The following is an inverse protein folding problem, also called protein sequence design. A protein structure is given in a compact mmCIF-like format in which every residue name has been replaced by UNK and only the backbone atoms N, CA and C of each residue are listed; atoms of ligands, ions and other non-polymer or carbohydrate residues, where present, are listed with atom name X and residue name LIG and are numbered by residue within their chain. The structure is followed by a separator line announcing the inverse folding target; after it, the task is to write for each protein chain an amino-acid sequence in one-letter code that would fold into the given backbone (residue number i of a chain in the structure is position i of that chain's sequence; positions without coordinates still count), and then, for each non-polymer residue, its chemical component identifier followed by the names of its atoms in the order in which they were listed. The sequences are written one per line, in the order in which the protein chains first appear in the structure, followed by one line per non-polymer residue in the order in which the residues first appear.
data_IF_448670191878
#
_entry.id   IF_448670191878
#
_cell.length_a   1.000
_cell.length_b   1.000
_cell.length_c   1.000
_cell.angle_alpha   90.00
_cell.angle_beta   90.00
_cell.angle_gamma   90.00
#
_symmetry.space_group_name_H-M   'P 1'
#
loop_
_entity.id
_entity.type
_entity.pdbx_description
1 polymer ?
#
# COMPACT_ATOMS: atom_id res chain seq x y z
N UNK A 1 -21.87 -18.59 14.14
CA UNK A 1 -21.57 -18.18 12.90
C UNK A 1 -19.91 -18.65 12.02
N UNK A 2 -19.68 -19.03 11.13
CA UNK A 2 -18.96 -19.17 10.41
C UNK A 2 -18.12 -18.19 9.93
N UNK A 3 -16.63 -17.47 10.19
CA UNK A 3 -16.06 -16.58 9.17
C UNK A 3 -14.80 -16.99 8.64
N UNK A 4 -14.14 -16.39 7.53
CA UNK A 4 -12.80 -17.17 7.24
C UNK A 4 -12.26 -15.46 7.02
N UNK A 5 -10.93 -16.17 8.11
CA UNK A 5 -9.91 -15.27 7.51
C UNK A 5 -9.01 -15.27 7.27
N UNK A 6 -7.87 -14.33 6.49
CA UNK A 6 -6.16 -14.84 6.20
C UNK A 6 -5.75 -14.38 7.21
N UNK A 7 -4.47 -15.73 7.14
CA UNK A 7 -3.79 -15.33 8.61
C UNK A 7 -2.23 -16.00 8.23
N UNK A 8 -1.41 -15.05 8.62
CA UNK A 8 0.09 -15.49 8.20
C UNK A 8 0.55 -16.73 9.37
N UNK A 9 0.75 -18.09 8.22
CA UNK A 9 1.22 -19.31 8.44
C UNK A 9 2.81 -19.02 9.11
N UNK A 10 3.46 -19.43 9.79
CA UNK A 10 4.69 -19.10 10.31
C UNK A 10 5.61 -20.21 9.49
N UNK A 11 6.42 -19.79 8.94
CA UNK A 11 7.25 -20.43 7.87
C UNK A 11 8.58 -21.23 8.49
N UNK A 12 8.10 -22.51 8.63
CA UNK A 12 9.48 -23.67 8.85
C UNK A 12 10.44 -22.86 8.14
N UNK A 13 11.75 -22.61 8.53
CA UNK A 13 12.45 -22.23 7.34
C UNK A 13 12.62 -21.11 6.31
N UNK A 14 14.12 -21.23 5.86
CA UNK A 14 14.33 -19.82 5.59
C UNK A 14 13.62 -19.87 4.27
N UNK A 15 13.51 -18.48 3.18
CA UNK A 15 13.36 -17.92 2.36
C UNK A 15 12.15 -17.25 1.89
N UNK A 16 12.17 -16.40 1.08
CA UNK A 16 11.93 -15.06 0.90
C UNK A 16 10.17 -14.72 0.26
N UNK A 17 9.67 -15.35 0.99
CA UNK A 17 7.85 -15.44 0.79
C UNK A 17 7.09 -16.11 1.46
N UNK A 18 6.51 -15.16 2.52
CA UNK A 18 5.76 -16.11 3.76
C UNK A 18 4.40 -16.06 3.17
N UNK A 19 3.97 -17.40 2.92
CA UNK A 19 3.08 -17.59 2.70
C UNK A 19 1.76 -17.44 3.84
N UNK A 20 0.88 -16.86 3.27
CA UNK A 20 -0.80 -16.49 3.90
C UNK A 20 -1.51 -18.13 3.74
N UNK A 21 -1.70 -18.09 4.81
CA UNK A 21 -3.45 -19.30 4.73
C UNK A 21 -4.63 -18.49 4.63
N UNK A 22 -5.30 -19.28 4.47
CA UNK A 22 -6.99 -19.24 4.89
C UNK A 22 -6.98 -19.94 5.78
N UNK A 23 -7.77 -19.56 6.65
CA UNK A 23 -8.05 -19.93 7.61
C UNK A 23 -9.71 -19.74 8.49
N UNK A 24 -10.22 -21.13 8.04
CA UNK A 24 -11.68 -20.80 8.52
C UNK A 24 -12.39 -21.29 10.04
N UNK A 25 -12.55 -21.00 10.70
CA UNK A 25 -12.89 -21.51 12.47
C UNK A 25 -14.08 -20.75 12.55
N UNK A 26 -14.94 -21.94 13.29
CA UNK A 26 -16.48 -21.31 13.91
C UNK A 26 -16.21 -20.75 15.35
N UNK A 27 -17.44 -19.38 15.42
CA UNK A 27 -17.14 -18.38 16.57
C UNK A 27 -18.35 -19.16 17.70
N UNK A 28 -18.40 -18.84 18.73
CA UNK A 28 -19.23 -19.41 19.55
C UNK A 28 -19.57 -17.86 20.31
N UNK A 29 -20.62 -17.36 20.71
CA UNK A 29 -21.30 -16.23 20.96
C UNK A 29 -21.45 -16.45 22.30
N UNK A 30 -21.21 -15.54 23.10
CA UNK A 30 -21.28 -15.73 24.41
C UNK A 30 -22.28 -14.30 24.64
N UNK A 31 -23.47 -13.99 25.43
CA UNK A 31 -24.14 -13.41 25.65
C UNK A 31 -24.36 -13.14 27.06
N UNK A 32 -23.54 -12.01 27.88
CA UNK A 32 -23.35 -11.29 28.85
C UNK A 32 -24.70 -11.11 29.52
N UNK A 33 -24.77 -11.48 30.67
CA UNK A 33 -26.23 -11.72 31.08
C UNK A 33 -26.63 -10.32 32.12
N UNK A 34 -25.71 -9.53 32.00
CA UNK A 34 -26.00 -8.35 32.99
C UNK A 34 -26.31 -6.86 31.96
N UNK A 35 -25.81 -7.19 30.75
CA UNK A 35 -25.86 -5.99 30.22
C UNK A 35 -26.15 -6.48 28.82
N UNK A 36 -26.58 -7.53 28.88
CA UNK A 36 -27.21 -8.42 27.18
C UNK A 36 -26.02 -8.53 25.86
N UNK A 37 -25.25 -7.54 26.22
CA UNK A 37 -23.97 -7.51 25.07
C UNK A 37 -23.31 -8.76 24.84
N UNK A 38 -23.20 -9.15 23.13
CA UNK A 38 -22.58 -10.33 22.86
C UNK A 38 -20.77 -9.78 23.20
N UNK A 39 -20.30 -10.93 23.68
CA UNK A 39 -18.82 -11.25 23.76
C UNK A 39 -18.08 -12.30 22.84
N UNK A 40 -16.75 -11.89 22.27
CA UNK A 40 -16.17 -12.69 21.28
C UNK A 40 -14.97 -13.28 22.46
N UNK A 41 -15.13 -14.18 23.17
CA UNK A 41 -13.40 -14.55 24.40
C UNK A 41 -12.52 -14.71 23.71
N UNK A 42 -12.81 -15.79 22.48
CA UNK A 42 -11.82 -16.12 21.42
C UNK A 42 -11.10 -15.30 20.63
N UNK A 43 -12.06 -14.12 20.34
CA UNK A 43 -11.51 -13.00 19.36
C UNK A 43 -10.81 -12.44 20.24
N UNK A 44 -11.63 -12.00 21.39
CA UNK A 44 -10.66 -10.91 22.48
C UNK A 44 -9.48 -11.18 22.89
N UNK A 45 -9.10 -12.41 22.87
CA UNK A 45 -7.91 -13.45 23.70
C UNK A 45 -6.80 -13.34 22.31
N UNK A 46 -7.13 -13.07 21.34
CA UNK A 46 -6.31 -13.05 20.02
C UNK A 46 -6.36 -11.41 19.52
N UNK A 47 -6.87 -10.98 20.25
CA UNK A 47 -6.99 -9.24 19.71
C UNK A 47 -7.91 -9.19 18.68
N UNK A 48 -8.47 -9.86 17.90
CA UNK A 48 -9.62 -10.10 16.17
C UNK A 48 -10.43 -8.87 16.61
N UNK A 49 -10.64 -8.02 15.75
CA UNK A 49 -11.78 -6.61 16.32
C UNK A 49 -12.67 -7.55 15.45
N UNK A 50 -13.80 -7.42 15.80
CA UNK A 50 -14.99 -8.03 15.61
C UNK A 50 -15.39 -8.15 13.97
N UNK A 51 -14.49 -7.03 12.78
CA UNK A 51 -14.75 -6.79 11.35
C UNK A 51 -13.65 -7.53 10.95
N UNK A 52 -12.61 -7.84 11.18
CA UNK A 52 -10.97 -8.31 10.75
C UNK A 52 -11.04 -9.36 10.27
N UNK A 53 -11.43 -9.42 8.88
CA UNK A 53 -11.17 -10.42 7.80
C UNK A 53 -10.00 -10.84 7.13
N UNK A 54 -8.87 -9.80 7.52
CA UNK A 54 -7.88 -9.83 6.45
C UNK A 54 -6.75 -9.39 7.93
N UNK A 55 -5.89 -10.52 8.07
CA UNK A 55 -4.82 -9.99 8.93
C UNK A 55 -4.02 -8.55 8.74
N UNK A 56 -3.80 -7.71 10.27
CA UNK A 56 -3.10 -6.41 9.53
C UNK A 56 -2.08 -6.47 8.56
N UNK A 57 -1.38 -7.60 9.45
CA UNK A 57 0.06 -7.25 7.34
C UNK A 57 -0.26 -7.68 6.59
N UNK A 58 -1.22 -8.85 6.32
CA UNK A 58 -1.67 -8.85 4.89
C UNK A 58 -1.83 -7.87 4.50
N UNK A 59 -2.81 -7.05 5.15
CA UNK A 59 -3.21 -5.61 4.24
C UNK A 59 -2.74 -4.93 4.23
N UNK A 60 -1.58 -4.74 5.01
CA UNK A 60 -0.66 -3.64 4.64
C UNK A 60 0.66 -4.25 3.70
N UNK A 61 0.64 -5.27 3.78
CA UNK A 61 1.61 -5.73 1.80
C UNK A 61 0.88 -5.96 0.23
N UNK A 62 -0.19 -5.99 0.70
CA UNK A 62 -1.61 -5.12 0.10
C UNK A 62 -1.63 -4.13 -0.36
N UNK A 63 -1.72 -2.78 0.64
CA UNK A 63 -1.31 -1.90 0.25
C UNK A 63 0.29 -0.88 -0.47
N UNK A 64 1.27 -1.53 0.38
CA UNK A 64 2.55 -1.21 -0.29
C UNK A 64 3.02 -2.24 -1.63
N UNK A 65 2.28 -3.20 -2.20
CA UNK A 65 2.18 -3.61 -3.13
C UNK A 65 1.82 -2.56 -4.40
N UNK A 66 0.69 -1.80 -3.73
CA UNK A 66 -0.35 -1.63 -4.78
C UNK A 66 0.15 0.06 -5.06
N UNK A 67 1.26 0.52 -4.66
CA UNK A 67 2.60 1.66 -5.09
C UNK A 67 2.66 1.26 -6.44
N UNK A 68 3.19 0.18 -6.65
CA UNK A 68 4.50 -0.41 -7.62
C UNK A 68 2.97 -0.62 -8.79
N UNK A 69 2.00 -1.78 -8.54
CA UNK A 69 1.34 -2.29 -9.46
C UNK A 69 -0.65 -2.30 -8.99
N UNK A 70 -1.13 -2.20 -9.89
CA UNK A 70 -2.70 -2.23 -9.81
C UNK A 70 -3.04 -2.87 -8.53
N UNK A 71 -4.68 -2.78 -8.26
CA UNK A 71 -5.12 -3.22 -7.12
C UNK A 71 -5.22 -4.66 -6.99
N UNK A 72 -5.81 -4.89 -8.80
CA UNK A 72 -5.86 -6.80 -8.86
C UNK A 72 -4.91 -7.52 -9.11
N UNK A 73 -3.37 -6.59 -9.48
CA UNK A 73 -1.94 -7.20 -9.19
C UNK A 73 -1.64 -7.31 -8.22
N UNK A 74 -1.82 -6.82 -7.16
CA UNK A 74 -1.03 -6.43 -5.85
C UNK A 74 -2.07 -7.62 -5.02
N UNK A 75 -3.64 -8.35 -5.30
CA UNK A 75 -3.92 -9.45 -5.12
C UNK A 75 -3.26 -10.54 -5.56
N UNK A 76 -3.42 -10.71 -6.67
CA UNK A 76 -2.70 -12.02 -7.10
C UNK A 76 -1.48 -12.31 -6.87
N UNK A 77 -0.55 -11.42 -6.31
CA UNK A 77 0.94 -11.44 -5.91
C UNK A 77 0.66 -11.82 -4.65
N UNK A 78 -0.30 -11.71 -3.79
CA UNK A 78 -0.50 -11.77 -2.88
C UNK A 78 -1.62 -13.01 -2.56
N UNK A 79 -0.89 -14.45 -1.41
CA UNK A 79 -1.45 -15.19 -1.03
C UNK A 79 -2.79 -14.82 -0.42
N UNK A 80 -4.00 -15.04 0.27
CA UNK A 80 -4.61 -16.45 -0.58
C UNK A 80 -5.14 -15.72 -1.75
N UNK A 81 -5.70 -16.20 -2.57
CA UNK A 81 -6.20 -15.78 -4.54
C UNK A 81 -8.12 -14.85 -3.65
N UNK A 82 -8.56 -15.01 -2.84
CA UNK A 82 -9.83 -14.73 -2.25
C UNK A 82 -10.41 -13.41 -2.16
N UNK A 83 -9.14 -12.69 -2.00
CA UNK A 83 -9.59 -11.26 -2.37
C UNK A 83 -9.15 -10.11 -2.97
N UNK A 84 -9.80 -9.17 -3.35
CA UNK A 84 -10.36 -8.36 -4.24
C UNK A 84 -9.29 -6.92 -4.22
N UNK A 85 -9.72 -6.85 -5.44
CA UNK A 85 -9.18 -5.14 -5.21
C UNK A 85 -9.76 -4.23 -4.30
N UNK A 86 -10.90 -4.54 -4.16
CA UNK A 86 -11.58 -3.83 -2.92
C UNK A 86 -10.65 -4.00 -1.73
N UNK A 87 -10.51 -5.54 -1.31
CA UNK A 87 -9.63 -5.26 -0.39
C UNK A 87 -8.38 -4.43 -0.24
N UNK A 88 -7.79 -4.02 -1.37
CA UNK A 88 -6.91 -3.05 -1.28
C UNK A 88 -7.34 -1.55 -1.18
N UNK A 89 -8.16 -1.20 -2.09
CA UNK A 89 -9.00 -0.06 -2.40
C UNK A 89 -9.21 0.52 -0.49
N UNK A 90 -9.72 -0.17 0.26
CA UNK A 90 -11.19 0.34 0.92
C UNK A 90 -9.43 0.91 2.29
N UNK A 91 -8.43 -0.15 2.76
CA UNK A 91 -7.48 0.36 3.51
C UNK A 91 -6.80 1.88 3.11
N UNK A 92 -6.77 1.86 1.85
CA UNK A 92 -6.10 2.67 1.23
C UNK A 92 -7.46 4.49 1.47
N UNK A 93 -8.19 4.14 1.19
CA UNK A 93 -9.38 4.85 1.64
C UNK A 93 -8.99 5.47 3.01
N UNK A 94 -9.49 4.61 4.00
CA UNK A 94 -9.44 4.75 5.14
C UNK A 94 -8.20 4.82 5.96
N UNK A 95 -6.34 5.22 5.20
CA UNK A 95 -5.73 5.70 5.79
C UNK A 95 -5.79 7.25 5.12
N UNK A 96 -6.81 7.55 4.08
CA UNK A 96 -6.41 8.81 3.68
C UNK A 96 -6.06 9.60 3.16
N UNK A 97 -5.85 11.01 3.14
CA UNK A 97 -4.46 11.66 2.22
C UNK A 97 -2.80 11.53 3.36
N UNK A 98 -1.97 10.96 2.60
CA UNK A 98 -0.94 10.70 3.46
C UNK A 98 -0.08 12.00 3.42
N UNK A 99 0.15 12.64 4.53
CA UNK A 99 0.60 14.30 4.09
C UNK A 99 1.88 13.97 3.49
N UNK A 100 1.91 15.10 2.37
CA UNK A 100 3.37 15.14 1.84
C UNK A 100 4.41 15.84 2.67
N UNK A 101 4.56 15.39 3.85
CA UNK A 101 5.58 15.62 4.54
C UNK A 101 7.17 15.83 3.65
N UNK A 102 7.49 16.63 4.00
CA UNK A 102 9.16 17.45 2.67
C UNK A 102 9.79 16.04 3.17
N UNK A 103 10.07 15.38 2.98
CA UNK A 103 11.17 14.15 3.16
C UNK A 103 12.69 15.11 3.96
N UNK A 104 13.13 15.03 4.68
CA UNK A 104 14.64 15.28 5.21
C UNK A 104 15.42 15.83 4.12
N UNK A 105 16.25 17.13 4.39
CA UNK A 105 16.85 17.99 3.44
C UNK A 105 18.04 16.23 3.18
N UNK A 106 18.25 16.01 2.01
CA UNK A 106 19.39 15.14 2.13
C UNK A 106 20.70 15.08 2.41
N UNK A 107 21.86 14.69 3.15
CA UNK A 107 22.84 14.92 3.06
C UNK A 107 23.78 15.90 1.81
N UNK A 108 24.69 16.56 1.80
CA UNK A 108 25.37 16.88 1.15
C UNK A 108 26.24 15.94 0.43
N UNK A 109 26.17 15.60 -0.44
CA UNK A 109 26.47 14.57 -1.47
C UNK A 109 28.13 15.14 -2.22
N UNK A 110 29.41 14.44 -1.20
CA UNK A 110 30.59 15.00 -1.76
C UNK A 110 30.91 14.50 -3.37
N UNK A 111 31.38 15.54 -3.80
CA UNK A 111 31.65 14.86 -5.66
C UNK A 111 30.32 15.35 -6.29
N UNK A 112 29.52 15.55 -6.00
CA UNK A 112 28.26 16.17 -7.18
C UNK A 112 28.25 17.52 -7.00
N UNK A 113 28.55 18.31 -8.41
CA UNK A 113 29.24 19.58 -8.40
C UNK A 113 27.91 19.87 -9.67
N UNK A 114 27.10 19.12 -10.00
CA UNK A 114 25.49 19.11 -11.06
C UNK A 114 24.57 18.58 -10.81
N UNK A 115 23.56 18.85 -10.83
CA UNK A 115 22.24 18.45 -10.75
C UNK A 115 21.70 19.08 -12.01
N UNK A 116 20.85 17.74 -12.64
CA UNK A 116 19.70 18.24 -13.93
C UNK A 116 18.57 18.30 -13.33
N UNK A 117 17.45 19.21 -14.04
CA UNK A 117 16.32 19.05 -13.37
C UNK A 117 15.59 19.11 -14.74
N UNK A 118 14.84 18.24 -15.17
CA UNK A 118 13.59 18.13 -16.12
C UNK A 118 11.77 18.30 -15.37
N UNK A 119 11.42 19.24 -15.97
CA UNK A 119 10.01 20.13 -15.96
C UNK A 119 9.04 19.52 -16.86
N UNK A 120 8.08 18.61 -16.41
CA UNK A 120 6.84 18.24 -17.56
C UNK A 120 5.50 18.37 -16.83
N UNK A 121 4.49 17.83 -17.63
CA UNK A 121 3.45 18.08 -17.59
C UNK A 121 2.29 16.56 -18.04
N UNK A 122 2.44 15.85 -16.69
CA UNK A 122 1.76 14.54 -16.88
C UNK A 122 0.23 14.62 -16.67
N UNK A 123 -0.38 14.02 -17.85
CA UNK A 123 -2.23 13.77 -18.04
C UNK A 123 -2.40 12.57 -17.68
N UNK A 124 -3.05 12.95 -16.10
CA UNK A 124 -3.42 11.97 -15.47
C UNK A 124 -5.14 11.63 -15.49
N UNK A 125 -5.82 10.46 -15.76
CA UNK A 125 -7.11 10.26 -16.28
C UNK A 125 -7.49 10.00 -14.92
N UNK A 126 -8.57 11.25 -14.62
CA UNK A 126 -8.99 10.83 -12.64
C UNK A 126 -10.08 9.78 -13.15
N UNK A 127 -10.77 9.31 -12.30
CA UNK A 127 -11.60 8.19 -12.06
C UNK A 127 -13.00 8.96 -12.30
N UNK A 128 -12.79 10.03 -11.90
CA UNK A 128 -14.76 11.08 -12.17
C UNK A 128 -13.99 12.63 -12.29
N UNK A 129 -14.81 12.66 -13.23
CA UNK A 129 -14.29 14.45 -14.26
C UNK A 129 -13.23 13.70 -15.25
N UNK A 130 -13.01 15.50 -15.21
CA UNK A 130 -11.77 15.48 -16.90
C UNK A 130 -10.44 14.83 -16.22
N UNK A 131 -9.39 14.81 -17.05
CA UNK A 131 -8.62 14.25 -17.21
C UNK A 131 -7.48 16.05 -16.59
N UNK A 132 -6.73 15.91 -15.39
CA UNK A 132 -5.89 16.68 -14.62
C UNK A 132 -4.46 16.56 -15.20
N UNK A 133 -4.14 17.74 -15.58
CA UNK A 133 -2.69 17.95 -16.03
C UNK A 133 -1.81 17.70 -14.28
N UNK A 134 -0.94 17.41 -14.08
CA UNK A 134 0.20 16.90 -12.93
C UNK A 134 1.36 17.40 -13.10
N UNK A 135 2.02 18.33 -12.33
CA UNK A 135 3.30 18.66 -12.75
C UNK A 135 4.32 18.13 -12.21
N UNK A 136 5.42 17.69 -13.05
CA UNK A 136 5.80 16.65 -12.54
C UNK A 136 7.46 17.45 -13.16
N UNK A 137 8.53 17.31 -11.70
CA UNK A 137 9.47 17.49 -12.00
C UNK A 137 10.69 16.48 -11.17
N UNK A 138 11.60 16.46 -12.03
CA UNK A 138 12.98 15.11 -12.00
C UNK A 138 13.86 15.62 -11.91
N UNK A 139 14.75 15.55 -10.60
CA UNK A 139 15.96 16.20 -10.40
C UNK A 139 17.04 15.02 -10.62
N UNK A 140 17.65 14.79 -11.15
CA UNK A 140 18.69 13.95 -11.36
C UNK A 140 20.28 14.20 -11.40
N UNK A 141 21.52 13.08 -11.32
CA UNK A 141 22.48 13.30 -10.87
C UNK A 141 23.21 13.19 -12.46
N UNK A 142 22.93 12.02 -13.27
CA UNK A 142 23.70 12.03 -14.16
C UNK A 142 22.14 11.16 -15.14
N UNK A 143 22.70 10.71 -16.68
CA UNK A 143 22.33 9.45 -17.57
C UNK A 143 23.08 8.63 -18.00
N UNK A 144 22.74 7.35 -17.50
CA UNK A 144 23.71 5.83 -18.01
C UNK A 144 22.93 5.31 -19.35
N UNK A 145 23.52 4.83 -20.45
CA UNK A 145 22.27 4.33 -21.40
C UNK A 145 22.21 2.70 -20.65
N UNK A 146 21.03 2.14 -21.15
CA UNK A 146 20.87 0.79 -20.25
C UNK A 146 20.66 0.20 -22.21
N UNK A 147 20.20 0.27 -22.94
CA UNK A 147 20.27 0.00 -24.30
C UNK A 147 19.85 1.22 -25.34
N UNK A 148 19.75 0.28 -26.51
CA UNK A 148 19.67 1.29 -27.72
C UNK A 148 18.47 2.19 -27.30
N UNK A 149 18.78 3.47 -27.47
CA UNK A 149 17.39 4.49 -27.06
C UNK A 149 17.05 4.38 -25.84
N UNK A 150 17.63 3.98 -25.49
CA UNK A 150 17.20 4.08 -23.27
C UNK A 150 18.09 4.25 -22.72
N UNK A 151 17.92 5.56 -21.72
CA UNK A 151 18.80 5.92 -20.79
C UNK A 151 17.84 5.30 -19.33
N UNK A 152 18.62 5.59 -18.42
CA UNK A 152 18.09 6.03 -16.89
C UNK A 152 18.53 6.58 -16.02
N UNK A 153 17.93 7.37 -15.33
CA UNK A 153 18.34 8.56 -14.10
C UNK A 153 19.01 7.67 -12.98
N UNK A 154 19.80 8.58 -12.62
CA UNK A 154 20.63 8.29 -11.39
C UNK A 154 20.48 9.34 -10.46
N UNK A 155 20.26 9.15 -9.28
CA UNK A 155 20.29 9.83 -8.34
C UNK A 155 18.77 10.82 -7.84
N UNK A 156 18.08 9.84 -8.98
CA UNK A 156 16.80 10.68 -9.18
C UNK A 156 15.86 10.85 -8.03
N UNK A 157 15.53 11.95 -7.81
CA UNK A 157 14.48 12.46 -7.03
C UNK A 157 13.03 13.27 -8.00
N UNK A 158 11.68 13.27 -7.66
CA UNK A 158 10.86 13.45 -8.27
C UNK A 158 9.97 13.93 -7.30
N UNK A 159 9.34 15.03 -7.81
CA UNK A 159 8.92 15.82 -7.31
C UNK A 159 7.17 15.94 -8.27
N UNK A 160 6.14 15.74 -7.59
CA UNK A 160 4.93 15.99 -8.33
C UNK A 160 3.96 16.61 -7.32
N UNK A 161 2.88 17.23 -7.91
CA UNK A 161 1.88 17.95 -7.16
C UNK A 161 1.23 18.69 -8.22
N UNK A 162 -0.44 19.07 -7.59
CA UNK A 162 -1.42 19.06 -8.06
C UNK A 162 -2.02 20.00 -7.05
N UNK A 163 -2.30 21.19 -7.34
CA UNK A 163 -2.61 22.04 -6.22
C UNK A 163 -4.33 21.94 -6.29
N UNK A 164 -4.09 21.38 -5.10
CA UNK A 164 -5.81 21.60 -4.63
C UNK A 164 -6.34 22.87 -4.60
N UNK A 165 -7.31 23.13 -5.42
CA UNK A 165 -8.33 24.02 -5.29
C UNK A 165 -8.54 24.47 -3.63
N UNK A 166 -8.42 25.43 -2.97
CA UNK A 166 -8.88 25.34 -1.85
C UNK A 166 -10.41 25.77 -1.93
N UNK A 167 -11.13 24.96 -0.80
CA UNK A 167 -12.24 24.90 -0.91
C UNK A 167 -12.40 26.74 -0.80
#
# INVERSE_FOLDING_TARGET
ASRNIAIRSKPIAHGHDDPWVEVTFTRTYYQDKTDSFYHYLSDEWLGLDKSTHIEPFCRARLVTRSADVSYRKSVALTPPARLSGQSVLQPIRKLGTIPNQAEVMPAAKPGIHKVYVEADEDHVAMQKGHAKEMKLINVYETKVPVCQGRRKLLGRRTFSGWKALSP
#
